data_IF_096920430208
#
_entry.id   IF_096920430208
#
_cell.length_a   1.000
_cell.length_b   1.000
_cell.length_c   1.000
_cell.angle_alpha   90.00
_cell.angle_beta   90.00
_cell.angle_gamma   90.00
#
_symmetry.space_group_name_H-M   'P 1'
#
loop_
_entity.id
_entity.type
_entity.pdbx_description
1 polymer ?
#
# COMPACT_ATOMS: atom_id res chain seq x y z
N UNK A 1 -17.14 -2.15 37.49
CA UNK A 1 -17.79 -0.46 37.02
C UNK A 1 -17.30 -0.55 36.14
N UNK A 2 -18.98 -0.20 35.41
CA UNK A 2 -19.23 -0.06 33.84
C UNK A 2 -17.56 1.83 33.60
N UNK A 3 -17.30 1.11 33.05
CA UNK A 3 -16.44 2.32 32.42
C UNK A 3 -17.07 2.90 31.55
N UNK A 4 -17.58 4.15 31.92
CA UNK A 4 -18.75 5.27 31.08
C UNK A 4 -17.59 4.97 29.94
N UNK A 5 -18.02 4.73 28.41
CA UNK A 5 -17.65 4.51 27.63
C UNK A 5 -17.81 6.29 26.88
N UNK A 6 -17.25 7.02 26.93
CA UNK A 6 -17.23 8.11 26.57
C UNK A 6 -17.56 8.20 25.04
N UNK A 7 -18.25 9.04 24.24
CA UNK A 7 -19.11 8.79 23.30
C UNK A 7 -17.98 9.40 22.03
N UNK A 8 -17.96 8.15 21.54
CA UNK A 8 -16.78 8.50 20.37
C UNK A 8 -17.31 9.64 19.32
N UNK A 9 -16.85 10.87 19.26
CA UNK A 9 -17.42 11.43 18.83
C UNK A 9 -17.02 11.41 17.53
N UNK A 10 -18.50 11.53 16.49
CA UNK A 10 -17.54 11.50 14.74
C UNK A 10 -17.15 12.68 14.26
N UNK A 11 -15.62 12.21 14.31
CA UNK A 11 -14.77 12.90 13.93
C UNK A 11 -14.93 13.20 12.59
N UNK A 12 -14.93 14.42 11.83
CA UNK A 12 -14.64 14.88 10.49
C UNK A 12 -13.84 13.95 9.53
N UNK A 13 -14.36 13.62 8.59
CA UNK A 13 -13.41 12.82 7.71
C UNK A 13 -11.63 12.20 8.27
N UNK A 14 -11.77 11.14 8.14
CA UNK A 14 -10.08 10.75 8.14
C UNK A 14 -8.99 11.13 7.42
N UNK A 15 -9.27 11.00 6.33
CA UNK A 15 -8.84 10.85 4.68
C UNK A 15 -8.46 12.56 4.29
N UNK A 16 -8.25 13.47 4.45
CA UNK A 16 -6.90 14.54 4.07
C UNK A 16 -6.39 13.99 3.82
N UNK A 17 -6.25 13.80 1.99
CA UNK A 17 -5.03 13.88 1.30
C UNK A 17 -3.96 13.12 1.43
N UNK A 18 -4.50 11.54 2.08
CA UNK A 18 -3.46 11.00 2.72
C UNK A 18 -2.40 10.41 1.75
N UNK A 19 -2.61 10.41 0.06
CA UNK A 19 -1.49 10.16 -0.63
C UNK A 19 -1.66 11.40 -1.76
N UNK A 20 -1.21 12.32 -0.99
CA UNK A 20 -0.40 13.63 -1.55
C UNK A 20 1.01 13.20 -1.92
N UNK A 21 1.93 12.31 -2.18
CA UNK A 21 2.74 11.99 -1.68
C UNK A 21 3.88 13.36 -1.37
N UNK A 22 4.90 13.70 -0.92
CA UNK A 22 5.33 15.02 -0.90
C UNK A 22 5.90 15.13 -2.13
N UNK A 23 5.41 16.97 -2.80
CA UNK A 23 6.02 16.91 -4.03
C UNK A 23 7.49 16.12 -4.16
N UNK A 24 7.63 15.78 -5.02
CA UNK A 24 9.26 14.96 -5.53
C UNK A 24 10.12 16.48 -5.86
N UNK A 25 11.00 16.11 -5.49
CA UNK A 25 12.11 17.42 -6.12
C UNK A 25 12.06 17.41 -7.75
N UNK A 26 11.63 19.04 -8.22
CA UNK A 26 11.98 18.82 -9.63
C UNK A 26 13.13 17.80 -10.15
N UNK A 27 13.16 16.48 -11.01
CA UNK A 27 13.90 16.18 -11.84
C UNK A 27 14.27 16.47 -13.45
N UNK A 28 15.29 16.34 -13.73
CA UNK A 28 15.45 16.10 -15.05
C UNK A 28 15.95 15.18 -15.65
N UNK A 29 14.99 14.54 -16.55
CA UNK A 29 15.43 12.92 -17.52
C UNK A 29 16.59 13.66 -18.15
N UNK A 30 17.64 12.30 -18.96
CA UNK A 30 18.36 12.91 -19.46
C UNK A 30 18.76 11.01 -20.35
N UNK A 31 19.29 10.87 -21.51
CA UNK A 31 19.75 9.67 -21.99
C UNK A 31 21.45 10.12 -22.36
N UNK A 32 22.03 10.10 -21.81
CA UNK A 32 23.37 9.82 -21.94
C UNK A 32 23.88 9.03 -23.14
N UNK A 33 25.01 9.34 -24.03
CA UNK A 33 25.46 8.42 -24.95
C UNK A 33 26.34 7.61 -24.59
N UNK A 34 27.06 7.91 -22.98
CA UNK A 34 28.21 6.93 -22.65
C UNK A 34 27.58 7.19 -21.15
N UNK A 35 28.04 5.42 -20.41
CA UNK A 35 28.23 5.79 -18.97
C UNK A 35 28.36 6.67 -17.79
N UNK A 36 27.73 6.39 -16.98
CA UNK A 36 27.59 7.94 -16.26
C UNK A 36 27.93 7.76 -14.51
N UNK A 37 28.57 8.16 -13.43
CA UNK A 37 29.04 7.68 -12.43
C UNK A 37 28.48 8.24 -11.29
N UNK A 38 28.28 7.62 -10.38
CA UNK A 38 27.42 8.50 -9.09
C UNK A 38 28.14 7.07 -7.89
N UNK A 39 28.82 8.36 -7.59
CA UNK A 39 29.96 7.46 -6.67
C UNK A 39 30.65 6.15 -6.91
N UNK A 40 30.50 5.09 -6.37
CA UNK A 40 30.95 3.59 -6.56
C UNK A 40 29.75 3.04 -7.88
N UNK A 41 28.83 3.41 -7.76
CA UNK A 41 27.71 3.44 -9.22
C UNK A 41 28.32 4.02 -10.84
N UNK A 42 27.83 2.60 -11.45
CA UNK A 42 28.09 3.43 -13.39
C UNK A 42 26.84 2.99 -14.04
N UNK A 43 26.06 4.23 -14.25
CA UNK A 43 24.72 3.74 -14.70
C UNK A 43 25.16 3.72 -16.12
N UNK A 44 24.20 3.38 -16.95
CA UNK A 44 23.97 2.96 -18.00
C UNK A 44 23.87 3.98 -18.79
N UNK A 45 24.83 4.15 -19.91
CA UNK A 45 24.53 5.22 -21.39
C UNK A 45 23.37 5.45 -21.87
N UNK A 46 23.18 4.06 -22.57
CA UNK A 46 21.90 4.31 -23.53
C UNK A 46 20.48 3.78 -22.64
N UNK A 47 19.97 4.50 -21.60
CA UNK A 47 18.85 4.71 -20.08
C UNK A 47 19.00 5.65 -20.01
N UNK A 48 17.79 5.96 -19.48
CA UNK A 48 17.21 7.23 -18.94
C UNK A 48 18.38 7.25 -17.02
N UNK A 49 18.66 9.04 -17.00
CA UNK A 49 19.02 9.13 -15.89
C UNK A 49 18.46 10.34 -15.36
N UNK A 50 18.05 10.17 -14.36
CA UNK A 50 17.10 11.79 -13.84
C UNK A 50 18.49 12.29 -12.89
N UNK A 51 18.33 13.24 -12.64
CA UNK A 51 18.94 14.46 -11.68
C UNK A 51 18.11 14.70 -11.26
N UNK A 52 18.12 15.56 -9.96
CA UNK A 52 18.23 16.53 -8.76
C UNK A 52 18.20 18.49 -9.92
N UNK A 53 18.21 19.10 -9.18
CA UNK A 53 18.31 20.52 -9.57
C UNK A 53 20.06 20.83 -9.48
N UNK A 54 20.51 19.68 -8.35
CA UNK A 54 22.29 19.86 -7.70
C UNK A 54 22.27 19.39 -8.73
N UNK A 55 22.46 18.97 -9.75
CA UNK A 55 22.92 17.62 -10.88
C UNK A 55 22.65 16.65 -10.41
N UNK A 56 22.54 16.27 -8.80
CA UNK A 56 23.32 14.66 -8.43
C UNK A 56 22.40 13.60 -9.10
N UNK A 57 22.71 12.75 -9.35
CA UNK A 57 22.03 11.55 -10.14
C UNK A 57 20.74 10.82 -8.90
N UNK A 58 19.85 10.91 -9.42
CA UNK A 58 18.04 10.33 -8.53
C UNK A 58 18.05 8.81 -8.68
N UNK A 59 17.91 8.94 -10.28
CA UNK A 59 17.80 7.54 -11.01
C UNK A 59 18.14 7.00 -11.97
N UNK A 60 18.85 5.97 -12.12
CA UNK A 60 19.49 4.96 -13.22
C UNK A 60 19.44 3.66 -12.67
N UNK A 61 19.43 2.93 -14.36
CA UNK A 61 20.30 1.25 -14.64
C UNK A 61 21.53 1.72 -14.76
N UNK A 62 21.95 0.10 -13.69
CA UNK A 62 23.11 -0.16 -13.30
C UNK A 62 23.96 -0.65 -14.52
N UNK A 63 25.14 0.04 -15.03
CA UNK A 63 26.26 -1.02 -16.19
C UNK A 63 26.41 -2.38 -15.74
N UNK A 64 26.39 -2.44 -14.54
CA UNK A 64 26.99 -3.66 -13.63
C UNK A 64 26.94 -3.74 -12.64
N UNK A 65 26.99 -4.28 -11.60
CA UNK A 65 27.01 -4.75 -10.26
C UNK A 65 28.00 -4.02 -9.48
N UNK A 66 26.95 -2.94 -8.60
CA UNK A 66 28.11 -2.44 -7.55
C UNK A 66 28.06 -2.44 -5.84
N UNK A 67 29.02 -1.73 -5.41
CA UNK A 67 28.55 -1.61 -3.80
C UNK A 67 28.09 0.01 -3.63
N UNK A 68 27.26 0.34 -3.21
CA UNK A 68 26.78 1.70 -2.57
C UNK A 68 25.98 1.65 -1.45
N UNK A 69 27.11 2.53 -0.07
CA UNK A 69 27.00 2.85 0.82
C UNK A 69 26.58 0.96 1.79
N UNK A 70 27.43 0.19 1.48
CA UNK A 70 27.56 -1.03 2.01
C UNK A 70 26.38 -1.91 1.24
N UNK A 71 25.65 -1.41 0.30
CA UNK A 71 24.31 -2.45 -0.19
C UNK A 71 24.96 -2.82 -1.45
N UNK A 72 25.08 -3.98 -1.71
CA UNK A 72 25.33 -4.76 -2.75
C UNK A 72 24.16 -4.62 -3.98
N UNK A 73 24.13 -3.70 -4.86
CA UNK A 73 22.99 -3.59 -6.27
C UNK A 73 23.43 -4.56 -7.22
N UNK A 74 22.52 -4.95 -7.96
CA UNK A 74 22.61 -6.29 -9.43
C UNK A 74 23.23 -4.99 -10.36
N UNK A 75 23.72 -5.79 -11.01
CA UNK A 75 23.81 -5.30 -12.74
C UNK A 75 22.18 -4.90 -13.11
N UNK A 76 22.26 -4.17 -13.94
CA UNK A 76 20.99 -3.71 -14.74
C UNK A 76 19.65 -3.45 -13.67
N UNK A 77 19.98 -3.02 -12.28
CA UNK A 77 18.70 -2.96 -11.39
C UNK A 77 19.05 -1.15 -11.64
N UNK A 78 17.38 -1.10 -11.98
CA UNK A 78 16.82 0.19 -11.98
C UNK A 78 16.82 0.49 -10.39
N UNK A 79 17.65 1.70 -10.03
CA UNK A 79 18.31 2.30 -8.83
C UNK A 79 17.44 3.93 -8.30
N UNK A 80 16.76 3.79 -7.77
CA UNK A 80 16.51 5.36 -7.31
C UNK A 80 17.34 5.45 -5.78
N UNK A 81 17.83 6.76 -5.70
CA UNK A 81 19.01 7.36 -4.45
C UNK A 81 17.93 8.50 -4.30
N UNK A 82 18.24 8.15 -2.62
CA UNK A 82 18.11 9.32 -1.70
C UNK A 82 18.95 10.79 -2.21
N UNK A 83 18.96 11.96 -1.77
CA UNK A 83 19.41 13.18 -2.13
C UNK A 83 21.24 13.24 -1.44
N UNK A 84 20.96 12.05 -0.49
CA UNK A 84 22.58 11.84 0.07
C UNK A 84 23.06 10.51 -0.28
N UNK A 85 22.64 10.50 -1.46
CA UNK A 85 23.43 8.57 -2.56
C UNK A 85 23.42 7.63 -1.77
N UNK A 86 22.13 7.61 -0.94
CA UNK A 86 22.01 6.31 -0.24
C UNK A 86 20.79 5.39 -1.09
N UNK A 87 20.58 4.17 -1.32
CA UNK A 87 19.64 3.60 -2.23
C UNK A 87 18.50 3.64 -1.87
N UNK A 88 17.73 4.23 -2.32
CA UNK A 88 16.00 3.91 -1.94
C UNK A 88 15.37 3.02 -2.21
N UNK A 89 15.42 2.81 -3.72
CA UNK A 89 14.71 1.60 -3.67
C UNK A 89 15.55 1.20 -5.21
N UNK A 90 15.95 -0.53 -5.52
CA UNK A 90 16.81 -1.30 -6.20
C UNK A 90 16.69 -2.63 -5.65
N UNK A 91 17.34 -2.85 -6.37
CA UNK A 91 17.12 -4.55 -6.60
C UNK A 91 18.59 -5.50 -5.92
N UNK A 92 18.91 -5.98 -5.26
CA UNK A 92 19.94 -6.69 -4.57
C UNK A 92 20.61 -7.51 -5.31
N UNK A 93 22.07 -7.49 -5.24
CA UNK A 93 22.83 -8.89 -6.06
C UNK A 93 22.51 -10.12 -5.31
N UNK A 94 22.52 -10.23 -4.29
CA UNK A 94 22.57 -12.00 -3.41
C UNK A 94 21.76 -11.49 -1.80
N UNK A 95 21.29 -12.77 -1.46
CA UNK A 95 20.75 -12.97 -0.01
C UNK A 95 21.66 -12.03 1.24
N UNK A 96 20.75 -11.27 1.60
CA UNK A 96 21.38 -9.94 3.25
C UNK A 96 20.52 -10.27 3.60
N UNK A 97 21.40 -10.02 4.89
CA UNK A 97 20.53 -8.85 6.16
C UNK A 97 20.49 -7.17 6.22
N UNK A 98 19.26 -6.46 6.40
CA UNK A 98 18.87 -5.42 6.11
C UNK A 98 18.58 -5.09 7.95
N UNK A 99 18.86 -3.87 8.78
CA UNK A 99 18.77 -3.11 9.87
C UNK A 99 17.10 -2.69 9.49
N UNK A 100 16.42 -2.97 10.37
CA UNK A 100 14.92 -1.67 10.08
C UNK A 100 15.72 -0.73 11.19
N UNK A 101 14.42 0.15 11.30
CA UNK A 101 14.13 1.30 12.19
C UNK A 101 14.25 0.93 13.26
N UNK A 102 14.05 -0.35 14.37
CA UNK A 102 14.32 -0.69 15.33
C UNK A 102 16.09 -1.35 15.94
N UNK A 103 16.67 -1.39 14.73
CA UNK A 103 17.89 -2.14 14.87
C UNK A 103 17.76 -3.68 14.66
N UNK A 104 16.42 -4.46 14.15
CA UNK A 104 16.41 -5.30 14.21
C UNK A 104 16.75 -5.83 12.83
N UNK A 105 17.97 -6.76 12.61
CA UNK A 105 18.31 -7.57 11.10
C UNK A 105 17.30 -8.56 10.48
N UNK A 106 17.03 -7.80 9.39
CA UNK A 106 15.61 -8.99 8.53
C UNK A 106 16.51 -9.07 7.11
N UNK A 107 15.93 -10.60 7.25
CA UNK A 107 17.03 -11.27 6.12
C UNK A 107 16.58 -10.96 4.69
N UNK A 108 16.82 -10.05 3.53
CA UNK A 108 16.16 -10.23 2.25
C UNK A 108 16.65 -11.48 1.41
N UNK A 109 16.25 -11.22 0.23
CA UNK A 109 16.66 -12.35 -0.85
C UNK A 109 16.80 -11.43 -1.96
N UNK A 110 17.73 -12.05 -1.94
CA UNK A 110 19.17 -11.69 -3.15
C UNK A 110 18.22 -11.81 -4.72
N UNK A 111 18.70 -10.92 -5.67
CA UNK A 111 17.98 -10.69 -6.88
C UNK A 111 16.39 -9.70 -6.79
N UNK A 112 15.90 -9.60 -5.61
CA UNK A 112 14.64 -9.28 -5.34
C UNK A 112 14.31 -7.18 -5.04
N UNK A 113 13.73 -6.95 -5.38
CA UNK A 113 13.02 -5.19 -4.72
C UNK A 113 13.82 -5.05 -3.41
N UNK A 114 14.37 -4.41 -3.07
CA UNK A 114 14.30 -3.84 -1.62
C UNK A 114 14.26 -2.08 -1.59
N UNK A 115 13.35 -1.43 -0.60
CA UNK A 115 13.30 -0.03 -0.44
C UNK A 115 13.84 0.42 1.37
N UNK A 116 15.08 1.18 1.32
CA UNK A 116 15.35 1.81 2.11
C UNK A 116 15.54 2.96 2.50
N UNK A 117 15.22 4.22 3.67
CA UNK A 117 15.13 4.94 4.17
C UNK A 117 16.30 5.73 3.67
N UNK A 118 16.41 6.94 3.63
CA UNK A 118 17.60 8.26 3.88
C UNK A 118 18.91 7.53 4.86
N UNK A 119 18.33 6.90 5.84
CA UNK A 119 19.30 6.45 6.81
C UNK A 119 19.65 4.92 6.96
N UNK A 120 19.15 4.59 5.70
CA UNK A 120 19.82 3.32 4.63
C UNK A 120 19.19 1.78 5.97
N UNK A 121 18.34 2.34 6.71
CA UNK A 121 17.28 1.38 7.41
C UNK A 121 16.22 0.80 6.59
N UNK A 122 15.92 -0.37 6.53
CA UNK A 122 14.78 -1.31 6.00
C UNK A 122 13.55 -1.11 5.96
N UNK A 123 13.27 -0.23 4.56
CA UNK A 123 11.33 -0.25 4.96
C UNK A 123 10.62 -1.07 4.25
N UNK A 124 11.25 -1.76 3.45
CA UNK A 124 10.46 -2.97 2.53
C UNK A 124 11.81 -3.95 1.71
N UNK A 125 11.11 -5.38 2.00
CA UNK A 125 12.10 -6.59 1.14
C UNK A 125 10.90 -7.55 1.32
N UNK A 126 12.03 -8.29 -0.06
CA UNK A 126 11.21 -10.10 -0.04
C UNK A 126 12.30 -10.53 0.52
N UNK A 127 11.31 -11.17 1.65
CA UNK A 127 12.04 -12.21 2.83
C UNK A 127 12.83 -13.21 2.40
N UNK A 128 14.35 -13.54 2.51
CA UNK A 128 14.79 -14.45 2.57
C UNK A 128 14.69 -16.10 3.21
N UNK A 129 14.11 -15.97 4.46
CA UNK A 129 13.79 -16.65 5.60
C UNK A 129 12.56 -16.20 6.34
N UNK A 130 11.63 -17.77 6.84
CA UNK A 130 10.87 -17.19 7.59
C UNK A 130 11.25 -16.29 8.74
N UNK A 131 10.54 -15.64 9.10
CA UNK A 131 10.58 -14.35 10.11
C UNK A 131 9.31 -13.91 11.10
N UNK A 132 9.44 -14.51 12.08
CA UNK A 132 8.35 -13.30 13.21
C UNK A 132 8.86 -12.03 13.38
N UNK A 133 7.71 -10.86 13.28
CA UNK A 133 8.06 -9.62 13.39
C UNK A 133 6.81 -9.05 14.10
N UNK A 134 6.72 -8.26 15.36
CA UNK A 134 5.90 -7.85 16.30
C UNK A 134 4.98 -9.41 16.61
N UNK A 135 5.57 -10.57 17.06
CA UNK A 135 4.44 -11.67 16.96
C UNK A 135 3.58 -12.24 15.87
N UNK A 136 4.10 -11.28 14.70
CA UNK A 136 3.20 -12.14 13.40
C UNK A 136 4.46 -12.72 12.71
N UNK A 137 3.80 -14.00 12.01
CA UNK A 137 4.79 -15.07 11.20
C UNK A 137 5.23 -15.12 10.13
N UNK A 138 5.76 -13.88 9.42
CA UNK A 138 5.77 -13.35 7.96
C UNK A 138 6.40 -14.81 6.96
N UNK A 139 5.90 -15.10 6.15
CA UNK A 139 6.14 -16.01 5.07
C UNK A 139 7.53 -15.60 4.36
N UNK A 140 8.56 -16.83 4.25
CA UNK A 140 9.58 -16.68 3.32
C UNK A 140 9.17 -16.46 1.46
N UNK A 141 10.10 -15.75 0.75
CA UNK A 141 9.79 -15.35 -0.13
C UNK A 141 8.76 -14.46 -0.44
N UNK A 142 8.22 -13.73 0.16
CA UNK A 142 6.75 -13.05 0.36
C UNK A 142 7.80 -11.35 0.72
N UNK A 143 6.94 -10.55 0.35
CA UNK A 143 7.50 -9.08 0.61
C UNK A 143 6.68 -8.69 1.97
N UNK A 144 7.56 -8.05 2.93
CA UNK A 144 7.12 -7.39 4.18
C UNK A 144 7.65 -5.65 4.33
N UNK A 145 6.87 -5.35 5.02
CA UNK A 145 7.00 -3.54 4.84
C UNK A 145 6.98 -3.78 6.75
N UNK A 146 7.70 -2.51 6.24
CA UNK A 146 8.35 -2.03 7.73
C UNK A 146 7.33 -0.22 7.77
N UNK A 147 7.56 0.11 8.74
CA UNK A 147 7.11 1.63 9.31
C UNK A 147 8.75 2.35 10.05
N UNK A 148 9.09 3.40 9.32
CA UNK A 148 10.01 4.39 10.13
C UNK A 148 10.27 3.85 11.10
N UNK A 149 10.00 3.57 12.47
CA UNK A 149 10.27 3.06 13.19
C UNK A 149 11.12 1.41 13.62
N UNK A 150 10.62 0.75 11.95
CA UNK A 150 10.93 -0.50 12.22
C UNK A 150 9.81 -1.49 12.42
N UNK A 151 8.74 -1.14 12.92
CA UNK A 151 7.78 -2.13 13.31
C UNK A 151 7.19 -2.79 12.40
N UNK A 152 6.79 -3.55 12.01
CA UNK A 152 5.63 -4.15 10.84
C UNK A 152 4.42 -3.32 10.08
N UNK A 153 4.65 -2.88 8.95
CA UNK A 153 3.51 -2.67 8.57
C UNK A 153 2.26 -3.34 7.92
N UNK A 154 3.11 -4.92 7.26
CA UNK A 154 2.25 -5.69 6.34
C UNK A 154 3.76 -6.88 6.18
N UNK A 155 3.09 -7.84 5.70
CA UNK A 155 3.62 -9.07 5.35
C UNK A 155 2.46 -10.13 4.81
N UNK A 156 3.05 -11.07 3.99
CA UNK A 156 2.22 -12.16 3.57
C UNK A 156 2.32 -13.17 4.83
N UNK A 157 1.42 -13.72 5.34
CA UNK A 157 1.19 -14.45 6.45
C UNK A 157 1.67 -16.28 6.26
N UNK A 158 3.08 -16.36 6.94
CA UNK A 158 3.50 -17.81 7.25
C UNK A 158 2.35 -18.82 7.73
N UNK A 159 1.69 -18.39 8.86
CA UNK A 159 0.86 -19.13 9.37
C UNK A 159 -0.44 -17.99 9.62
N UNK A 160 -1.62 -18.96 9.93
CA UNK A 160 -2.80 -17.92 9.94
C UNK A 160 -2.67 -17.52 11.01
N UNK A 161 -3.83 -16.25 11.54
CA UNK A 161 -3.94 -15.43 12.72
C UNK A 161 -5.48 -15.66 13.04
N UNK A 162 -5.75 -15.26 14.08
CA UNK A 162 -7.26 -15.02 14.33
C UNK A 162 -7.28 -13.66 15.15
N UNK A 163 -8.20 -13.04 14.61
CA UNK A 163 -8.56 -11.39 15.47
C UNK A 163 -9.87 -11.15 15.11
N UNK A 164 -10.92 -10.43 16.04
CA UNK A 164 -12.02 -9.81 15.82
C UNK A 164 -13.21 -10.76 15.15
N UNK A 165 -12.79 -12.00 15.41
CA UNK A 165 -13.49 -13.04 15.32
C UNK A 165 -13.36 -13.47 13.62
N UNK A 166 -12.60 -13.27 13.14
CA UNK A 166 -12.23 -14.15 11.46
C UNK A 166 -10.80 -14.90 11.74
N UNK A 167 -10.70 -15.90 11.27
CA UNK A 167 -9.85 -16.63 10.78
C UNK A 167 -9.21 -16.43 9.21
N UNK A 168 -7.34 -15.38 9.85
CA UNK A 168 -7.00 -15.32 7.99
C UNK A 168 -5.64 -16.32 8.15
N UNK A 169 -6.20 -17.14 6.76
CA UNK A 169 -5.57 -17.94 6.90
C UNK A 169 -3.62 -17.62 6.19
N UNK A 170 -2.73 -18.84 6.83
CA UNK A 170 -1.34 -18.23 5.88
C UNK A 170 -1.49 -18.17 4.29
N UNK A 171 -0.56 -17.54 3.67
CA UNK A 171 -0.57 -16.92 2.32
C UNK A 171 -1.19 -15.63 2.33
N UNK A 172 -1.89 -15.18 2.78
CA UNK A 172 -3.03 -13.93 2.85
C UNK A 172 -1.90 -12.68 2.99
N UNK A 173 -2.29 -11.53 2.41
CA UNK A 173 -1.55 -10.61 2.43
C UNK A 173 -2.14 -9.65 3.79
N UNK A 174 -0.93 -9.01 4.38
CA UNK A 174 -2.11 -8.36 6.11
C UNK A 174 -1.43 -6.97 5.86
N UNK A 175 -1.72 -5.84 6.27
CA UNK A 175 -1.33 -4.78 6.77
C UNK A 175 -2.13 -4.77 8.54
N UNK A 176 -1.19 -3.22 9.00
CA UNK A 176 -0.86 -3.66 10.51
C UNK A 176 -1.20 -1.72 10.86
N UNK A 177 -1.87 -1.76 11.72
CA UNK A 177 -2.20 -0.05 12.24
C UNK A 177 -0.68 -0.07 12.97
N UNK A 178 -0.31 1.32 13.58
CA UNK A 178 0.67 2.12 14.20
C UNK A 178 0.84 1.29 15.82
N UNK A 179 -0.54 0.73 15.93
CA UNK A 179 -0.52 -0.27 17.46
C UNK A 179 -0.04 -1.35 16.94
N UNK A 180 -0.48 -1.73 16.21
CA UNK A 180 -0.22 -3.47 15.78
C UNK A 180 -1.15 -4.15 16.13
N UNK A 181 -2.94 -3.30 15.12
CA UNK A 181 -3.82 -3.94 15.36
C UNK A 181 -4.09 -4.26 14.22
N UNK A 182 -4.87 -5.68 13.46
CA UNK A 182 -4.83 -5.90 12.19
C UNK A 182 -5.75 -4.46 11.24
N UNK A 183 -4.83 -4.20 10.07
CA UNK A 183 -5.66 -2.74 9.44
C UNK A 183 -6.26 -3.51 8.36
N UNK A 184 -5.70 -4.40 7.76
CA UNK A 184 -6.20 -4.78 6.56
C UNK A 184 -6.25 -6.25 6.07
N UNK A 185 -6.80 -6.76 5.36
CA UNK A 185 -6.74 -8.11 4.79
C UNK A 185 -6.88 -8.52 3.15
N UNK A 186 -6.34 -9.06 2.51
CA UNK A 186 -6.33 -9.48 0.74
C UNK A 186 -6.57 -11.08 0.62
N UNK A 187 -7.76 -10.77 0.93
CA UNK A 187 -8.43 -12.53 1.02
C UNK A 187 -9.00 -12.46 -0.67
N UNK A 188 -8.94 -13.58 -1.36
CA UNK A 188 -9.20 -14.13 -2.75
C UNK A 188 -10.34 -15.34 -2.38
N UNK A 189 -10.57 -15.29 -1.29
CA UNK A 189 -12.03 -15.97 -1.01
C UNK A 189 -12.93 -15.33 -0.29
N UNK A 190 -14.28 -15.69 -0.59
CA UNK A 190 -15.02 -15.46 -0.21
C UNK A 190 -15.10 -15.39 1.80
N UNK A 191 -15.64 -14.56 2.80
CA UNK A 191 -16.29 -14.58 4.09
C UNK A 191 -16.76 -13.61 4.90
N UNK A 192 -17.57 -13.85 5.58
CA UNK A 192 -18.89 -12.90 6.56
C UNK A 192 -17.25 -12.38 7.71
N UNK A 193 -17.79 -10.94 7.25
CA UNK A 193 -17.54 -9.83 8.51
C UNK A 193 -18.22 -9.45 8.71
N UNK A 194 -18.53 -9.24 10.33
CA UNK A 194 -19.48 -8.82 11.19
C UNK A 194 -21.30 -8.74 10.00
N UNK A 195 -21.14 -9.33 9.57
CA UNK A 195 -22.64 -10.37 8.72
C UNK A 195 -22.88 -9.47 7.27
N UNK A 196 -21.42 -9.07 6.43
CA UNK A 196 -21.51 -8.67 5.25
C UNK A 196 -20.41 -9.99 4.54
N UNK A 197 -20.88 -10.46 3.63
CA UNK A 197 -20.16 -11.18 2.55
C UNK A 197 -19.68 -10.31 1.89
N UNK A 198 -18.16 -10.60 2.33
CA UNK A 198 -16.71 -9.57 1.69
C UNK A 198 -16.08 -10.80 0.87
N UNK A 199 -15.27 -10.24 -0.24
CA UNK A 199 -13.99 -10.53 -1.05
C UNK A 199 -12.92 -9.58 -1.35
N UNK A 200 -11.83 -10.14 -1.50
CA UNK A 200 -10.76 -9.04 -1.99
C UNK A 200 -10.13 -8.36 -0.72
N UNK A 201 -10.53 -7.23 -0.59
CA UNK A 201 -9.68 -6.22 0.31
C UNK A 201 -10.78 -6.11 1.56
N UNK A 202 -10.47 -6.23 2.79
CA UNK A 202 -11.07 -5.95 4.14
C UNK A 202 -10.26 -4.95 5.17
N UNK A 203 -10.50 -3.75 5.19
CA UNK A 203 -9.95 -2.66 6.36
C UNK A 203 -11.15 -2.44 7.14
N UNK A 204 -10.22 -2.12 8.40
CA UNK A 204 -10.10 -2.27 10.08
C UNK A 204 -9.29 -1.14 10.23
N UNK A 205 -10.56 -0.77 11.30
CA UNK A 205 -10.40 0.33 12.43
C UNK A 205 -9.07 0.01 12.98
N UNK A 206 -8.77 0.90 13.73
CA UNK A 206 -8.13 0.72 14.69
C UNK A 206 -8.41 -0.20 15.81
N UNK A 207 -9.86 0.39 16.35
CA UNK A 207 -10.76 -0.14 17.19
C UNK A 207 -11.57 -1.24 17.55
N UNK A 208 -11.15 -2.32 15.97
CA UNK A 208 -11.22 -3.42 15.22
C UNK A 208 -12.66 -3.31 14.82
N UNK A 209 -13.57 -2.37 14.22
CA UNK A 209 -14.74 -2.50 13.15
C UNK A 209 -14.04 -1.98 12.21
N UNK A 210 -15.12 -2.19 10.94
CA UNK A 210 -14.97 -2.35 9.55
C UNK A 210 -14.56 -1.13 8.87
N UNK A 211 -13.44 -0.85 8.20
CA UNK A 211 -13.79 0.64 7.97
C UNK A 211 -13.81 0.67 6.49
N UNK A 212 -13.40 -0.35 5.77
CA UNK A 212 -14.18 -0.56 3.95
C UNK A 212 -14.20 -1.81 3.94
N UNK A 213 -15.37 -2.17 2.92
CA UNK A 213 -16.03 -3.51 2.44
C UNK A 213 -16.15 -2.82 1.12
N UNK A 214 -16.05 -4.11 0.15
CA UNK A 214 -16.21 -4.49 -1.40
C UNK A 214 -17.71 -5.61 -1.00
N UNK A 215 -18.75 -5.16 -1.82
CA UNK A 215 -20.34 -6.29 -1.34
C UNK A 215 -20.23 -7.24 -1.81
N UNK A 216 -20.55 -8.48 -2.01
CA UNK A 216 -20.66 -9.42 -2.95
C UNK A 216 -22.12 -9.97 -3.29
N UNK A 217 -23.02 -8.96 -2.63
CA UNK A 217 -24.15 -9.50 -3.08
C UNK A 217 -25.33 -8.22 -2.51
N UNK A 218 -26.29 -7.47 -3.19
CA UNK A 218 -26.84 -6.38 -2.79
C UNK A 218 -27.21 -6.50 -1.65
N UNK A 219 -27.18 -4.64 -1.13
CA UNK A 219 -27.47 -4.51 0.10
C UNK A 219 -28.07 -3.25 0.29
N UNK A 220 -29.24 -3.14 1.15
CA UNK A 220 -29.38 -1.70 2.06
C UNK A 220 -28.82 -1.26 2.62
N UNK A 221 -28.05 0.09 2.72
CA UNK A 221 -27.27 0.36 3.40
C UNK A 221 -27.38 2.10 3.92
N UNK A 222 -27.82 2.98 4.83
CA UNK A 222 -28.39 4.24 5.07
C UNK A 222 -29.32 4.47 4.46
N UNK A 223 -30.23 3.63 3.89
CA UNK A 223 -31.67 3.59 2.81
C UNK A 223 -31.14 3.69 1.78
N UNK A 224 -30.41 3.28 1.08
CA UNK A 224 -29.76 3.14 -0.62
C UNK A 224 -29.78 1.96 -0.32
N UNK A 225 -30.48 1.17 -2.00
CA UNK A 225 -29.96 -0.33 -2.14
C UNK A 225 -28.85 0.24 -3.13
N UNK A 226 -27.67 -1.25 -2.47
CA UNK A 226 -26.33 -0.91 -3.28
C UNK A 226 -26.52 -2.03 -3.83
N UNK A 227 -25.81 -2.32 -5.52
CA UNK A 227 -25.37 -3.56 -6.09
C UNK A 227 -24.47 -4.32 -5.57
N UNK A 228 -24.13 -5.30 -5.68
CA UNK A 228 -23.05 -5.94 -5.72
C UNK A 228 -21.86 -5.10 -6.05
N UNK A 229 -20.75 -5.36 -5.51
CA UNK A 229 -19.39 -4.62 -5.62
C UNK A 229 -19.76 -3.09 -5.35
N UNK A 230 -20.80 -2.59 -4.52
CA UNK A 230 -20.35 -1.44 -4.17
C UNK A 230 -19.37 -1.11 -3.57
N UNK A 231 -18.61 -0.62 -3.26
CA UNK A 231 -17.48 0.13 -2.36
C UNK A 231 -18.12 0.55 -0.70
N UNK A 232 -18.07 0.54 0.39
CA UNK A 232 -18.55 0.89 1.69
C UNK A 232 -17.66 1.80 2.65
N UNK A 233 -16.99 2.64 2.34
CA UNK A 233 -16.46 3.23 3.86
C UNK A 233 -17.26 3.71 5.44
N UNK A 234 -16.96 3.11 6.11
CA UNK A 234 -17.49 3.25 7.74
C UNK A 234 -16.46 3.96 8.52
N UNK A 235 -17.06 5.07 9.55
CA UNK A 235 -16.43 5.34 10.48
C UNK A 235 -16.02 4.26 11.68
N UNK A 236 -15.32 4.77 12.66
CA UNK A 236 -15.11 3.73 13.86
C UNK A 236 -16.37 3.29 14.91
N UNK A 237 -17.61 4.25 14.86
CA UNK A 237 -19.05 3.96 15.25
C UNK A 237 -19.51 3.23 14.82
N UNK A 238 -19.28 2.63 13.24
CA UNK A 238 -20.04 2.00 12.39
C UNK A 238 -20.78 2.78 11.10
N UNK A 239 -20.92 4.03 11.51
CA UNK A 239 -21.76 4.96 11.13
C UNK A 239 -21.08 5.19 9.15
N UNK A 240 -21.61 5.03 8.51
CA UNK A 240 -21.43 5.24 6.75
C UNK A 240 -20.99 6.94 6.54
N UNK A 241 -19.73 7.01 5.97
CA UNK A 241 -19.39 8.45 5.40
C UNK A 241 -19.10 8.44 3.99
N UNK A 242 -19.10 7.48 3.22
CA UNK A 242 -18.95 7.28 2.04
C UNK A 242 -19.40 6.09 0.96
N UNK A 243 -19.89 5.61 0.01
CA UNK A 243 -20.37 4.88 -0.74
C UNK A 243 -20.05 4.82 -2.05
N UNK A 244 -19.18 4.11 -2.94
CA UNK A 244 -19.23 4.40 -4.73
C UNK A 244 -19.47 2.88 -5.17
N UNK A 245 -20.36 3.32 -6.16
CA UNK A 245 -21.16 2.19 -6.73
C UNK A 245 -21.01 2.63 -9.03
N UNK A 246 -20.96 1.32 -8.94
CA UNK A 246 -21.37 1.41 -10.33
C UNK A 246 -22.76 1.43 -10.65
N UNK A 247 -23.57 2.94 -11.02
CA UNK A 247 -24.79 3.03 -11.07
C UNK A 247 -25.37 3.01 -12.68
N UNK A 248 -24.91 2.73 -13.74
CA UNK A 248 -25.35 2.53 -15.00
C UNK A 248 -23.58 1.99 -15.95
N UNK A 249 -24.08 1.17 -16.60
CA UNK A 249 -22.65 0.84 -17.25
C UNK A 249 -23.71 0.31 -19.19
N UNK A 250 -22.51 0.89 -19.64
CA UNK A 250 -23.16 0.54 -21.33
C UNK A 250 -22.16 0.62 -22.18
N UNK A 251 -22.52 1.25 -23.79
CA UNK A 251 -21.26 1.39 -25.04
C UNK A 251 -21.60 2.97 -25.46
N UNK A 252 -20.72 3.35 -26.10
CA UNK A 252 -21.28 4.20 -26.91
C UNK A 252 -21.27 4.07 -28.30
N UNK A 253 -21.64 5.21 -28.85
CA UNK A 253 -21.95 4.54 -30.21
C UNK A 253 -20.90 4.44 -31.41
N UNK A 254 -19.82 4.41 -30.51
CA UNK A 254 -18.43 3.87 -31.44
C UNK A 254 -17.61 3.36 -30.96
N UNK A 255 -18.47 2.42 -29.82
CA UNK A 255 -18.05 0.87 -29.65
C UNK A 255 -17.46 0.75 -27.95
N UNK A 256 -17.27 1.97 -27.72
CA UNK A 256 -16.38 2.63 -26.18
C UNK A 256 -17.17 2.11 -24.94
N UNK A 257 -16.74 1.31 -24.30
CA UNK A 257 -17.62 1.18 -23.20
C UNK A 257 -17.49 2.05 -22.29
N UNK A 258 -18.39 2.60 -21.45
CA UNK A 258 -18.71 3.97 -20.47
C UNK A 258 -19.14 2.93 -19.28
N UNK A 259 -19.04 4.06 -17.69
CA UNK A 259 -19.66 3.82 -16.94
C UNK A 259 -19.55 5.11 -16.20
N UNK A 260 -20.80 5.12 -15.39
CA UNK A 260 -21.28 5.90 -14.69
C UNK A 260 -21.57 5.60 -12.70
N UNK A 261 -20.16 5.90 -12.22
CA UNK A 261 -20.12 5.65 -11.09
C UNK A 261 -20.86 6.86 -10.17
N UNK A 262 -21.47 6.09 -9.23
CA UNK A 262 -22.27 7.17 -8.33
C UNK A 262 -21.36 7.11 -6.65
N UNK A 263 -20.98 8.11 -6.33
CA UNK A 263 -20.41 8.50 -4.69
C UNK A 263 -21.31 8.79 -4.23
N UNK A 264 -21.59 9.17 -2.70
CA UNK A 264 -22.60 9.46 -2.13
C UNK A 264 -21.71 9.46 -0.38
N UNK A 265 -21.81 11.53 -0.20
CA UNK A 265 -20.94 11.07 0.96
C UNK A 265 -21.87 11.66 2.09
N UNK A 266 -21.89 10.78 3.17
CA UNK A 266 -23.00 11.69 4.78
C UNK A 266 -21.56 12.01 5.56
N UNK A 267 -22.65 13.16 6.10
CA UNK A 267 -22.01 13.65 7.29
C UNK A 267 -22.18 12.46 8.35
N UNK A 268 -21.91 13.34 10.12
CA UNK A 268 -21.89 12.40 11.26
C UNK A 268 -23.39 12.35 11.43
N UNK A 269 -24.31 13.10 10.86
CA UNK A 269 -26.15 13.01 11.09
C UNK A 269 -26.39 11.91 10.01
N UNK A 270 -25.72 11.00 9.43
CA UNK A 270 -25.65 10.63 8.36
C UNK A 270 -26.69 11.16 7.10
N UNK A 271 -26.43 12.30 7.21
CA UNK A 271 -27.54 12.93 6.58
C UNK A 271 -26.41 13.18 4.86
N UNK A 272 -27.11 13.36 3.51
CA UNK A 272 -26.30 12.81 2.88
C UNK A 272 -25.81 14.50 2.25
N UNK A 273 -24.23 14.63 2.04
CA UNK A 273 -23.74 16.19 1.95
C UNK A 273 -23.04 16.11 0.70
N UNK A 274 -22.65 15.32 0.13
CA UNK A 274 -22.36 15.23 -1.78
C UNK A 274 -23.08 13.74 -2.16
N UNK A 275 -23.93 13.97 -3.83
CA UNK A 275 -24.20 12.87 -4.23
C UNK A 275 -23.70 13.24 -5.42
N UNK A 276 -22.81 12.47 -6.21
CA UNK A 276 -22.36 12.78 -7.57
C UNK A 276 -22.15 11.47 -8.55
N UNK A 277 -22.09 12.09 -9.86
CA UNK A 277 -21.76 10.99 -10.64
C UNK A 277 -20.83 11.41 -11.21
N UNK A 278 -19.72 10.36 -11.78
CA UNK A 278 -18.70 10.42 -12.40
C UNK A 278 -18.84 9.35 -13.66
N UNK A 279 -19.00 10.33 -15.21
CA UNK A 279 -18.85 9.80 -16.10
C UNK A 279 -17.39 9.05 -16.63
N UNK A 280 -17.36 8.18 -17.11
CA UNK A 280 -15.83 7.61 -17.48
C UNK A 280 -15.93 6.67 -18.88
N UNK A 281 -15.02 7.26 -19.96
CA UNK A 281 -15.16 6.44 -20.71
C UNK A 281 -13.75 5.30 -21.21
N UNK A 282 -14.07 4.31 -21.68
CA UNK A 282 -12.81 3.44 -21.76
C UNK A 282 -11.98 3.03 -20.46
N UNK A 283 -12.58 3.35 -19.44
CA UNK A 283 -11.32 2.95 -18.49
C UNK A 283 -12.29 2.01 -17.56
N UNK A 284 -12.44 0.86 -17.36
CA UNK A 284 -13.00 -0.04 -16.12
C UNK A 284 -11.78 0.65 -15.08
N UNK A 285 -12.64 1.02 -14.06
CA UNK A 285 -12.41 0.80 -12.74
C UNK A 285 -12.58 -0.47 -12.15
N UNK A 286 -11.39 -1.34 -12.03
CA UNK A 286 -11.58 -3.10 -11.57
C UNK A 286 -11.29 -2.78 -10.19
#
# INVERSE_FOLDING_TARGET
>A
MPVASASVKCVAEPFPDRFKPPADDPMTMTIPNAPVTHGAATCRGDREVWRDEAGRIRVCTLASAATVEGVAIAADAYTHFHANGVPYQTTIASDRSFKSGSDVEIPCKGGELVVLSDKGALDFCTLGKPMVLDGTSCAPGQSVALRPNGRLHGCTLAEAISGMGIEIHAGVRVSFHPSGALASAFRPEQTIVHGYRVQYEVEIHENGELAHITLLEPRTIAAIELPERAEVWMRPDKSVWHIEYVADDGFMPHGEMWTDTRKVTFDCEQRIVADVTDHWMAERRR
#
